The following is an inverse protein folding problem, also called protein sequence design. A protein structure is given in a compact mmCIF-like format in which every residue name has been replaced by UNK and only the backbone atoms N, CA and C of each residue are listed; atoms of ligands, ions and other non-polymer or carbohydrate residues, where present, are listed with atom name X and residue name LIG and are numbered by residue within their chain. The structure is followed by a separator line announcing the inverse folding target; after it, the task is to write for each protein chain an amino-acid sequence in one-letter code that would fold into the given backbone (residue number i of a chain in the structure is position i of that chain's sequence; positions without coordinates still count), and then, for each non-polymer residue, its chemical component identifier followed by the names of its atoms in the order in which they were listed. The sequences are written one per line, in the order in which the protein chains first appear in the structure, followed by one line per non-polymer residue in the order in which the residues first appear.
data_IF_847357252903
#
_entry.id   IF_847357252903
#
_cell.length_a   1.000
_cell.length_b   1.000
_cell.length_c   1.000
_cell.angle_alpha   90.00
_cell.angle_beta   90.00
_cell.angle_gamma   90.00
#
_symmetry.space_group_name_H-M   'P 1'
#
loop_
_entity.id
_entity.type
_entity.pdbx_description
1 polymer ?
#
# COMPACT_ATOMS: atom_id res chain seq x y z
N UNK A 1 -10.40 16.53 18.11
CA UNK A 1 -10.06 16.14 16.56
C UNK A 1 -9.83 14.57 17.13
N UNK A 2 -10.56 13.61 16.64
CA UNK A 2 -10.18 12.21 17.37
C UNK A 2 -9.03 12.27 16.13
N UNK A 3 -8.27 10.98 16.73
CA UNK A 3 -6.59 10.61 16.03
C UNK A 3 -6.88 10.39 14.61
N UNK A 4 -6.07 11.66 13.74
CA UNK A 4 -6.04 11.67 12.50
C UNK A 4 -4.68 10.90 12.05
N UNK A 5 -4.78 9.66 12.13
CA UNK A 5 -3.73 8.84 11.49
C UNK A 5 -3.22 8.79 10.28
N UNK A 6 -2.08 10.22 10.47
CA UNK A 6 -1.47 10.53 8.84
C UNK A 6 -0.31 9.11 8.62
N UNK A 7 -1.44 7.97 7.51
CA UNK A 7 -0.69 7.06 7.08
C UNK A 7 -0.20 7.31 5.52
N UNK A 8 1.15 7.78 5.68
CA UNK A 8 1.82 7.86 4.14
C UNK A 8 2.37 6.40 3.68
N UNK A 9 1.52 5.97 2.42
CA UNK A 9 1.75 4.71 2.08
C UNK A 9 2.41 5.25 0.27
N UNK A 10 3.59 4.64 0.23
CA UNK A 10 4.09 4.27 -1.30
C UNK A 10 3.39 3.36 -2.14
N UNK A 11 2.70 3.58 -3.73
CA UNK A 11 2.97 2.47 -4.10
C UNK A 11 3.81 1.97 -4.59
N UNK A 12 4.64 1.11 -4.46
CA UNK A 12 6.00 0.78 -4.87
C UNK A 12 6.07 -0.74 -5.52
N UNK A 13 5.77 -0.46 -7.00
CA UNK A 13 5.55 -1.71 -8.27
C UNK A 13 6.29 -1.80 -9.10
N UNK A 14 6.54 -2.57 -10.02
CA UNK A 14 6.68 -2.63 -11.00
C UNK A 14 6.20 -2.03 -11.96
N UNK A 15 6.35 -2.29 -13.03
CA UNK A 15 6.13 -1.26 -14.38
C UNK A 15 5.19 -2.46 -15.01
N UNK A 16 3.78 -1.69 -14.95
CA UNK A 16 2.84 -2.47 -15.25
C UNK A 16 2.02 -2.96 -14.59
N UNK A 17 1.82 -3.59 -12.98
CA UNK A 17 1.45 -4.16 -12.30
C UNK A 17 -0.13 -3.52 -12.08
N UNK A 18 -0.47 -2.61 -12.69
CA UNK A 18 -1.71 -2.01 -12.89
C UNK A 18 -2.27 -0.87 -11.42
N UNK A 19 -0.63 -0.08 -11.08
CA UNK A 19 -0.42 0.60 -9.65
C UNK A 19 -1.31 1.75 -9.75
N UNK A 20 -1.58 2.29 -11.45
CA UNK A 20 -2.15 3.80 -11.24
C UNK A 20 -3.67 3.61 -11.58
N UNK A 21 -3.63 2.26 -12.11
CA UNK A 21 -5.63 1.75 -12.39
C UNK A 21 -5.84 1.60 -10.86
N UNK A 22 -4.88 0.79 -9.40
CA UNK A 22 -5.38 0.73 -8.57
C UNK A 22 -5.55 2.14 -7.72
N UNK A 23 -4.11 3.41 -8.00
CA UNK A 23 -4.88 4.53 -7.48
C UNK A 23 -6.20 4.90 -7.54
N UNK A 24 -6.66 5.11 -9.30
CA UNK A 24 -7.61 6.14 -9.83
C UNK A 24 -8.92 5.65 -8.77
N UNK A 25 -8.66 3.85 -8.46
CA UNK A 25 -9.79 3.37 -7.26
C UNK A 25 -10.12 3.77 -6.22
N UNK A 26 -9.27 4.12 -5.37
CA UNK A 26 -8.83 4.55 -4.29
C UNK A 26 -9.59 6.13 -4.52
N UNK A 27 -9.18 6.89 -5.37
CA UNK A 27 -9.66 8.27 -5.86
C UNK A 27 -10.89 8.20 -5.74
N UNK A 28 -11.30 7.44 -6.50
CA UNK A 28 -12.74 7.66 -6.73
C UNK A 28 -13.86 7.23 -5.37
N UNK A 29 -13.09 6.25 -5.03
CA UNK A 29 -14.10 5.92 -3.70
C UNK A 29 -14.12 7.22 -2.63
N UNK A 30 -13.38 7.94 -2.76
CA UNK A 30 -13.18 9.08 -1.94
C UNK A 30 -14.19 10.09 -2.90
N UNK A 31 -14.60 9.50 -3.49
CA UNK A 31 -15.73 11.08 -4.67
C UNK A 31 -15.46 11.76 -5.28
N UNK A 32 -13.71 12.09 -5.56
CA UNK A 32 -12.54 13.11 -6.03
C UNK A 32 -12.82 13.07 -7.52
N UNK A 33 -13.27 11.42 -7.63
CA UNK A 33 -13.39 11.66 -9.20
C UNK A 33 -14.61 10.22 -9.59
N UNK A 34 -15.52 10.28 -10.64
CA UNK A 34 -16.48 9.40 -10.86
C UNK A 34 -15.67 8.10 -10.87
N UNK A 35 -16.56 7.07 -10.29
CA UNK A 35 -16.38 6.06 -10.74
C UNK A 35 -16.05 4.72 -11.94
N UNK A 36 -16.85 5.78 -13.02
CA UNK A 36 -16.55 5.30 -14.00
C UNK A 36 -15.38 5.78 -15.31
N UNK A 37 -14.84 7.46 -14.22
CA UNK A 37 -13.87 7.58 -14.87
C UNK A 37 -12.18 6.75 -14.35
N UNK A 38 -12.57 5.96 -13.22
CA UNK A 38 -11.95 5.25 -12.27
C UNK A 38 -11.03 4.65 -13.38
N UNK A 39 -9.44 4.56 -13.28
CA UNK A 39 -8.49 3.29 -14.10
C UNK A 39 -8.37 3.45 -15.48
N UNK A 40 -9.31 4.35 -16.03
CA UNK A 40 -9.12 5.29 -17.54
C UNK A 40 -8.41 6.66 -17.36
N UNK A 41 -8.95 7.72 -16.20
CA UNK A 41 -8.34 8.83 -16.34
C UNK A 41 -6.86 8.97 -15.92
N UNK A 42 -6.06 8.24 -15.20
CA UNK A 42 -5.30 8.36 -14.27
C UNK A 42 -4.59 9.33 -13.59
N UNK A 43 -5.81 9.71 -12.69
CA UNK A 43 -6.03 10.98 -12.07
C UNK A 43 -4.13 11.15 -11.77
N UNK A 44 -3.53 10.34 -11.06
CA UNK A 44 -2.06 10.79 -10.37
C UNK A 44 -1.17 11.46 -11.60
N UNK A 45 -1.39 11.00 -12.71
CA UNK A 45 -0.34 11.03 -14.34
C UNK A 45 -0.84 12.66 -14.33
N UNK A 46 -0.53 13.55 -13.75
CA UNK A 46 -1.31 15.00 -14.14
C UNK A 46 -0.04 15.61 -15.22
N UNK A 47 0.96 15.02 -15.54
CA UNK A 47 1.78 15.81 -16.86
C UNK A 47 1.48 15.72 -17.92
N UNK A 48 1.70 16.04 -18.89
CA UNK A 48 1.08 15.86 -20.44
C UNK A 48 1.99 14.64 -21.28
N UNK A 49 3.26 14.94 -20.60
CA UNK A 49 4.12 13.62 -21.32
C UNK A 49 4.08 12.32 -20.62
N UNK A 50 3.51 11.87 -19.11
CA UNK A 50 2.82 11.25 -18.48
C UNK A 50 1.87 10.52 -18.85
N UNK A 51 0.80 11.50 -19.26
CA UNK A 51 -0.18 10.90 -20.16
C UNK A 51 -0.06 10.02 -21.17
N UNK A 52 0.88 10.77 -22.25
CA UNK A 52 0.91 10.46 -23.92
C UNK A 52 2.01 9.19 -23.43
N UNK A 53 3.00 8.96 -22.92
CA UNK A 53 3.77 7.92 -22.93
C UNK A 53 2.83 6.40 -21.90
N UNK A 54 2.25 7.09 -21.16
CA UNK A 54 1.03 5.89 -20.40
C UNK A 54 1.88 5.27 -19.11
N UNK A 55 3.03 6.13 -18.88
CA UNK A 55 3.80 5.95 -17.77
C UNK A 55 3.94 6.95 -16.67
N UNK A 56 3.81 6.52 -15.35
CA UNK A 56 3.71 7.42 -14.21
C UNK A 56 5.74 7.63 -14.30
N UNK A 57 6.05 9.27 -14.50
CA UNK A 57 7.39 9.56 -14.19
C UNK A 57 7.48 10.44 -12.77
N UNK A 58 6.88 11.03 -12.60
CA UNK A 58 6.59 11.94 -11.44
C UNK A 58 5.85 11.07 -10.18
N UNK A 59 6.76 10.98 -8.78
CA UNK A 59 5.58 10.72 -7.90
C UNK A 59 4.86 11.94 -7.45
N UNK A 60 3.76 11.62 -7.12
CA UNK A 60 2.01 12.35 -7.56
C UNK A 60 1.50 12.28 -5.81
N UNK A 61 1.34 13.30 -5.08
CA UNK A 61 0.39 12.66 -3.78
C UNK A 61 -0.68 12.70 -3.57
N UNK A 62 -1.34 12.05 -2.87
CA UNK A 62 -2.99 12.60 -2.38
C UNK A 62 -3.63 12.35 -0.99
N UNK A 63 -4.26 13.06 -0.17
CA UNK A 63 -4.94 12.91 0.70
C UNK A 63 -6.65 12.59 1.21
N UNK A 64 -6.66 10.96 1.26
CA UNK A 64 -7.65 10.47 1.05
C UNK A 64 -8.17 10.25 2.49
N UNK A 65 -9.81 10.15 2.65
CA UNK A 65 -10.49 10.30 3.54
C UNK A 65 -10.91 8.99 4.26
N UNK A 66 -10.79 7.95 4.84
CA UNK A 66 -11.23 6.65 5.20
C UNK A 66 -11.92 6.54 6.35
N UNK A 67 -13.41 6.24 6.57
CA UNK A 67 -14.04 5.56 7.74
C UNK A 67 -13.93 4.12 7.91
N UNK A 68 -12.90 3.54 8.76
CA UNK A 68 -13.09 2.28 9.09
C UNK A 68 -13.69 1.84 10.72
N UNK A 69 -14.75 1.43 10.73
CA UNK A 69 -16.08 1.41 11.37
C UNK A 69 -15.96 2.52 12.21
N UNK A 70 -15.59 3.21 13.34
CA UNK A 70 -15.84 4.41 14.36
C UNK A 70 -14.75 5.33 14.20
N UNK A 71 -13.58 4.81 13.57
CA UNK A 71 -12.61 5.49 13.41
C UNK A 71 -11.99 5.88 11.87
N UNK A 72 -11.53 6.91 12.14
CA UNK A 72 -11.45 8.46 11.11
C UNK A 72 -9.87 8.44 10.42
N UNK A 73 -9.65 7.96 9.61
CA UNK A 73 -8.27 7.60 9.00
C UNK A 73 -8.02 9.46 8.08
N UNK A 74 -6.54 9.72 7.92
CA UNK A 74 -6.41 10.05 6.58
C UNK A 74 -5.40 9.86 5.87
N UNK A 75 -5.13 9.19 4.84
CA UNK A 75 -4.52 8.85 3.98
C UNK A 75 -3.73 8.94 3.31
N UNK A 76 -2.35 9.32 3.54
CA UNK A 76 -1.69 9.98 2.31
C UNK A 76 -1.36 9.33 1.39
N UNK A 77 -1.84 9.18 0.09
CA UNK A 77 -0.93 7.88 -1.19
C UNK A 77 -0.03 8.88 -1.58
N UNK A 78 0.99 8.12 -1.58
CA UNK A 78 2.33 8.81 -2.92
C UNK A 78 2.50 7.51 -3.87
N UNK A 79 1.59 7.70 -5.06
CA UNK A 79 2.16 7.37 -6.51
C UNK A 79 3.31 7.51 -7.21
N UNK A 80 4.55 6.05 -6.64
CA UNK A 80 5.51 6.54 -6.96
C UNK A 80 5.92 5.66 -8.60
N UNK A 81 6.76 6.26 -9.27
CA UNK A 81 6.83 5.28 -10.59
C UNK A 81 7.73 4.33 -10.74
N UNK A 82 7.39 3.24 -11.85
CA UNK A 82 7.00 2.03 -11.72
C UNK A 82 8.30 1.47 -12.21
N UNK A 83 9.06 2.52 -13.28
CA UNK A 83 9.94 2.13 -13.99
C UNK A 83 11.56 2.44 -13.41
N UNK A 84 12.53 1.08 -14.20
CA UNK A 84 13.59 1.34 -13.22
C UNK A 84 14.96 2.26 -13.22
N UNK A 85 14.26 2.99 -14.29
CA UNK A 85 14.98 4.35 -14.91
C UNK A 85 14.77 5.36 -13.98
N UNK A 86 13.47 5.63 -13.37
CA UNK A 86 12.97 6.26 -11.97
C UNK A 86 13.06 6.01 -10.56
N UNK A 87 14.05 4.99 -10.55
CA UNK A 87 14.36 4.30 -9.51
C UNK A 87 14.54 5.30 -8.58
N UNK A 88 15.43 6.58 -8.54
CA UNK A 88 15.89 7.07 -7.43
C UNK A 88 14.59 8.01 -7.24
N UNK A 89 13.82 8.06 -7.74
CA UNK A 89 11.85 8.83 -7.79
C UNK A 89 11.05 7.59 -6.43
N UNK A 90 11.55 5.99 -6.88
CA UNK A 90 11.19 5.23 -5.76
C UNK A 90 11.69 5.24 -4.57
N UNK A 91 12.82 5.74 -4.57
CA UNK A 91 13.80 5.91 -3.33
C UNK A 91 13.84 6.75 -2.35
N UNK A 92 13.13 8.11 -3.11
CA UNK A 92 12.91 8.91 -2.45
C UNK A 92 11.18 9.39 -1.89
N UNK A 93 10.48 8.22 -2.64
CA UNK A 93 9.18 8.45 -1.94
C UNK A 93 8.88 7.19 -0.76
N UNK A 94 9.71 6.52 -0.69
CA UNK A 94 9.95 5.07 0.05
C UNK A 94 9.94 6.01 1.67
N UNK A 95 11.26 6.47 1.47
CA UNK A 95 11.75 7.06 2.31
C UNK A 95 10.61 8.18 3.60
N UNK A 96 10.02 8.70 2.74
CA UNK A 96 8.52 9.52 3.31
C UNK A 96 7.48 8.60 3.71
N UNK A 97 7.55 7.48 3.60
CA UNK A 97 6.52 6.88 3.58
C UNK A 97 6.37 6.02 4.53
N UNK A 98 5.10 5.81 5.78
CA UNK A 98 5.33 4.81 6.46
C UNK A 98 5.15 3.09 6.55
N UNK A 99 4.46 3.35 5.46
CA UNK A 99 4.18 1.96 4.57
C UNK A 99 4.08 1.88 3.55
N UNK A 100 4.13 0.71 2.68
CA UNK A 100 4.40 0.14 1.41
C UNK A 100 3.55 -0.56 0.82
N UNK A 101 2.83 -0.19 -0.36
CA UNK A 101 2.12 -1.03 -0.74
C UNK A 101 2.64 -1.86 -2.03
N UNK A 102 3.19 -3.13 -2.12
CA UNK A 102 3.59 -3.65 -3.38
C UNK A 102 2.49 -4.46 -3.72
N UNK A 103 2.53 -4.26 -5.12
CA UNK A 103 1.27 -4.50 -5.94
C UNK A 103 1.88 -5.61 -7.43
N UNK A 104 1.58 -6.54 -7.35
CA UNK A 104 1.78 -7.45 -8.16
C UNK A 104 0.97 -7.84 -9.41
N UNK A 105 1.01 -8.26 -10.43
CA UNK A 105 0.75 -9.14 -11.48
C UNK A 105 0.15 -10.56 -11.08
N UNK A 106 -0.90 -11.14 -11.29
CA UNK A 106 -1.23 -12.50 -10.61
C UNK A 106 -0.91 -13.13 -11.99
N UNK A 107 -0.37 -12.62 -13.47
CA UNK A 107 0.07 -13.51 -14.28
C UNK A 107 1.17 -13.49 -14.19
N UNK A 108 2.52 -12.19 -14.33
CA UNK A 108 3.12 -12.47 -14.97
C UNK A 108 4.57 -12.61 -13.21
N UNK A 109 3.67 -12.64 -12.21
CA UNK A 109 4.06 -12.88 -10.84
C UNK A 109 5.04 -12.58 -10.22
N UNK A 110 6.44 -12.32 -9.66
CA UNK A 110 7.07 -11.78 -8.71
C UNK A 110 8.58 -11.28 -10.22
N UNK A 111 8.75 -10.16 -10.73
CA UNK A 111 9.84 -9.35 -11.52
C UNK A 111 10.80 -9.00 -10.66
N UNK A 112 11.96 -8.80 -11.34
CA UNK A 112 13.03 -8.39 -10.50
C UNK A 112 13.04 -7.06 -10.35
N UNK A 113 11.96 -5.88 -10.79
CA UNK A 113 11.15 -5.06 -10.10
C UNK A 113 11.08 -4.91 -8.94
N UNK A 114 10.43 -5.97 -8.98
CA UNK A 114 9.66 -6.09 -7.70
C UNK A 114 10.41 -6.56 -6.17
N UNK A 115 11.77 -7.44 -6.40
CA UNK A 115 12.62 -7.50 -5.83
C UNK A 115 13.15 -6.24 -5.37
N UNK A 116 13.88 -5.64 -6.29
CA UNK A 116 14.73 -4.38 -6.12
C UNK A 116 13.30 -3.11 -5.34
N UNK A 117 12.23 -3.42 -5.75
CA UNK A 117 11.62 -2.78 -4.54
C UNK A 117 11.31 -3.20 -3.55
N UNK A 118 11.11 -4.39 -2.88
CA UNK A 118 11.25 -4.95 -1.61
C UNK A 118 12.12 -4.92 -1.00
N UNK A 119 13.57 -5.18 -1.74
CA UNK A 119 14.45 -4.60 -0.91
C UNK A 119 14.68 -3.26 -0.78
N UNK A 120 14.20 -1.74 -1.24
CA UNK A 120 14.46 -0.95 -1.11
C UNK A 120 13.61 -0.51 -0.01
N UNK A 121 12.04 -1.62 0.66
CA UNK A 121 11.48 -1.29 1.34
C UNK A 121 11.83 -1.70 2.50
N UNK A 122 12.51 -3.03 2.50
CA UNK A 122 13.61 -3.82 3.76
C UNK A 122 14.24 -2.38 3.74
N UNK A 123 15.56 -1.71 3.12
CA UNK A 123 16.78 -1.26 3.28
C UNK A 123 15.94 -0.18 4.28
N UNK A 124 14.79 0.22 4.07
CA UNK A 124 14.59 1.65 4.85
C UNK A 124 13.13 1.51 6.13
N UNK A 125 13.34 0.61 6.42
CA UNK A 125 12.71 -0.27 7.74
C UNK A 125 10.92 0.01 7.56
N UNK A 126 10.45 -0.19 6.11
CA UNK A 126 9.25 0.40 6.18
C UNK A 126 8.32 -1.52 5.74
N UNK A 127 7.07 -1.21 6.53
CA UNK A 127 6.34 -2.62 6.73
C UNK A 127 5.75 -2.33 5.35
N UNK A 128 5.90 -3.48 4.45
CA UNK A 128 5.16 -3.86 2.93
C UNK A 128 3.67 -4.50 3.05
N UNK A 129 3.04 -4.06 2.55
CA UNK A 129 1.27 -4.94 2.29
C UNK A 129 1.35 -5.34 0.81
N UNK A 130 0.81 -6.69 0.38
CA UNK A 130 0.90 -7.28 -0.61
C UNK A 130 -0.23 -7.10 -1.06
N UNK A 131 -0.40 -6.68 -2.55
CA UNK A 131 -2.06 -6.83 -3.37
C UNK A 131 -1.66 -7.51 -4.48
N UNK A 132 -1.84 -8.84 -4.76
CA UNK A 132 -1.85 -9.81 -5.74
C UNK A 132 -3.19 -8.88 -7.11
N UNK A 133 -2.89 -7.81 -8.27
CA UNK A 133 -3.49 -7.53 -8.75
C UNK A 133 -3.37 -8.28 -10.28
N UNK A 134 -4.45 -7.69 -11.15
CA UNK A 134 -4.91 -8.16 -12.50
C UNK A 134 -5.61 -9.92 -12.38
N UNK A 135 -5.99 -10.05 -11.68
CA UNK A 135 -6.65 -11.50 -10.93
C UNK A 135 -7.89 -11.64 -12.41
N UNK A 136 -8.39 -10.83 -12.57
CA UNK A 136 -9.39 -10.93 -14.50
C UNK A 136 -8.56 -11.47 -15.09
N UNK A 137 -7.04 -11.51 -15.04
CA UNK A 137 -6.42 -12.10 -16.53
C UNK A 137 -6.37 -14.02 -16.19
N UNK A 138 -5.83 -14.14 -15.39
CA UNK A 138 -6.31 -15.45 -14.88
C UNK A 138 -7.54 -16.29 -15.08
N UNK A 139 -8.70 -15.20 -15.26
CA UNK A 139 -10.25 -16.19 -15.21
C UNK A 139 -10.46 -16.02 -17.29
N UNK A 140 -10.29 -14.51 -17.50
CA UNK A 140 -10.57 -14.39 -18.89
C UNK A 140 -9.47 -14.69 -19.77
N UNK A 141 -8.11 -14.37 -19.97
CA UNK A 141 -7.10 -14.71 -20.36
C UNK A 141 -6.70 -15.68 -20.31
N UNK A 142 -5.85 -16.94 -18.93
CA UNK A 142 -5.78 -18.04 -19.14
C UNK A 142 -6.23 -19.29 -19.07
N UNK A 143 -8.00 -18.41 -18.49
CA UNK A 143 -9.07 -19.97 -18.37
C UNK A 143 -8.93 -20.82 -17.65
N UNK A 144 -7.71 -20.17 -16.32
CA UNK A 144 -7.71 -21.20 -15.55
C UNK A 144 -9.58 -22.09 -14.49
N UNK A 145 -8.76 -23.18 -14.25
CA UNK A 145 -9.93 -23.33 -13.51
C UNK A 145 -9.57 -22.49 -12.23
N UNK A 146 -10.98 -22.71 -11.11
CA UNK A 146 -10.80 -22.10 -9.61
C UNK A 146 -9.55 -22.33 -8.97
N UNK A 147 -9.35 -24.02 -9.19
CA UNK A 147 -8.41 -24.85 -8.08
C UNK A 147 -6.67 -24.67 -8.35
N UNK A 148 -6.94 -24.56 -9.88
CA UNK A 148 -5.67 -24.26 -11.05
C UNK A 148 -5.04 -22.90 -10.12
N UNK A 149 -5.83 -21.91 -10.50
CA UNK A 149 -5.95 -20.14 -10.09
C UNK A 149 -5.59 -20.13 -8.75
N UNK A 150 -6.20 -21.33 -7.68
CA UNK A 150 -5.45 -21.17 -6.36
C UNK A 150 -4.07 -21.80 -6.01
N UNK A 151 -3.57 -22.34 -6.86
CA UNK A 151 -2.52 -23.52 -6.86
C UNK A 151 -1.00 -21.97 -7.67
N UNK A 152 -1.75 -21.26 -8.58
CA UNK A 152 -1.17 -20.68 -8.75
C UNK A 152 -0.76 -19.33 -7.96
N UNK A 153 -1.60 -18.49 -7.40
CA UNK A 153 -1.44 -17.96 -6.32
C UNK A 153 -0.88 -17.89 -4.83
N UNK A 154 -0.53 -20.02 -4.76
CA UNK A 154 0.05 -20.18 -3.56
C UNK A 154 2.03 -20.15 -4.26
N UNK A 155 1.84 -20.25 -5.05
CA UNK A 155 3.37 -20.27 -5.86
C UNK A 155 3.61 -18.90 -5.89
N UNK A 156 3.10 -17.54 -6.48
CA UNK A 156 2.93 -16.26 -6.06
C UNK A 156 3.78 -15.91 -4.83
N UNK A 157 3.02 -16.11 -3.85
CA UNK A 157 3.49 -16.15 -2.41
C UNK A 157 4.31 -16.65 -2.05
N UNK A 158 4.37 -18.31 -1.97
CA UNK A 158 5.70 -18.95 -1.85
C UNK A 158 7.46 -18.02 -2.59
N UNK A 159 6.81 -17.49 -3.87
CA UNK A 159 8.27 -16.50 -4.21
C UNK A 159 8.15 -15.53 -3.85
N UNK A 160 7.17 -14.54 -3.53
CA UNK A 160 7.57 -13.67 -2.47
C UNK A 160 8.15 -13.89 -1.46
N UNK A 161 8.00 -14.78 -0.70
CA UNK A 161 8.32 -14.90 0.63
C UNK A 161 9.74 -15.61 0.68
N UNK A 162 9.87 -16.08 -0.58
CA UNK A 162 11.25 -16.36 -0.76
C UNK A 162 12.44 -15.27 -1.11
N UNK A 163 11.60 -14.22 -1.66
CA UNK A 163 12.36 -13.28 -1.66
C UNK A 163 12.80 -12.23 -0.39
N UNK A 164 11.70 -12.59 0.58
CA UNK A 164 11.57 -11.72 2.15
C UNK A 164 12.60 -12.69 3.07
N UNK A 165 12.78 -13.69 2.54
CA UNK A 165 13.54 -14.75 3.48
C UNK A 165 14.45 -14.45 3.16
N UNK A 166 15.30 -14.29 2.00
CA UNK A 166 16.85 -14.14 1.29
C UNK A 166 17.41 -12.66 1.96
N UNK A 167 16.18 -11.26 1.86
CA UNK A 167 16.61 -10.32 2.34
C UNK A 167 16.47 -10.30 4.48
N UNK A 168 15.92 -11.16 4.69
CA UNK A 168 15.68 -11.79 6.14
C UNK A 168 17.34 -12.23 6.78
N UNK A 169 17.65 -13.45 6.14
CA UNK A 169 18.98 -13.80 5.98
C UNK A 169 20.12 -13.45 5.96
N UNK A 170 19.85 -12.36 5.25
CA UNK A 170 21.09 -11.33 4.90
C UNK A 170 21.44 -10.48 5.95
N UNK A 171 20.23 -9.77 6.43
CA UNK A 171 20.79 -8.85 7.53
C UNK A 171 20.93 -9.57 8.50
N UNK A 172 20.10 -10.99 9.07
CA UNK A 172 20.69 -11.69 10.51
C UNK A 172 22.37 -11.95 10.03
N UNK A 173 22.64 -12.45 9.49
CA UNK A 173 24.04 -12.38 8.58
C UNK A 173 24.76 -10.92 9.39
N UNK A 174 24.64 -10.36 8.83
CA UNK A 174 24.74 -8.51 8.75
C UNK A 174 25.35 -8.71 10.09
N UNK A 175 24.25 -8.41 10.85
CA UNK A 175 24.19 -7.60 12.38
C UNK A 175 25.28 -8.89 13.16
N UNK A 176 25.16 -10.19 13.04
CA UNK A 176 25.93 -11.14 13.60
C UNK A 176 27.60 -10.55 13.20
N UNK A 177 27.87 -10.45 11.98
CA UNK A 177 28.99 -9.62 11.40
C UNK A 177 29.88 -8.38 12.22
N UNK A 178 28.90 -7.88 12.76
CA UNK A 178 28.84 -6.56 13.69
C UNK A 178 29.04 -6.55 14.69
N UNK A 179 28.62 -7.82 15.58
CA UNK A 179 28.69 -7.93 16.92
C UNK A 179 30.17 -8.76 16.73
N UNK A 180 30.49 -10.17 15.94
CA UNK A 180 31.51 -10.57 16.05
C UNK A 180 32.62 -9.56 15.96
N UNK A 181 33.27 -8.51 15.31
CA UNK A 181 34.27 -7.58 15.34
C UNK A 181 34.08 -6.70 16.71
N UNK A 182 33.14 -6.70 17.21
CA UNK A 182 32.62 -5.67 18.63
C UNK A 182 33.01 -6.23 19.85
N UNK A 183 33.27 -7.99 19.47
CA UNK A 183 33.63 -8.82 20.75
C UNK A 183 34.92 -9.21 20.14
N UNK A 184 36.03 -9.38 21.02
CA UNK A 184 37.72 -9.96 21.30
C UNK A 184 37.33 -11.94 21.43
N UNK A 185 38.46 -11.83 20.49
CA UNK A 185 38.14 -13.51 21.12
C UNK A 185 38.51 -13.97 21.90
N UNK A 186 38.11 -15.14 23.16
CA UNK A 186 38.47 -15.97 24.21
C UNK A 186 39.11 -16.70 23.33
N UNK A 187 39.92 -16.81 24.02
CA UNK A 187 41.42 -18.21 23.82
C UNK A 187 41.15 -19.70 24.00
N UNK A 188 40.56 -20.20 22.92
CA UNK A 188 40.22 -21.97 23.26
C UNK A 188 39.15 -22.32 23.47
N UNK A 189 38.62 -22.36 21.77
CA UNK A 189 37.48 -23.60 21.82
C UNK A 189 37.67 -23.74 20.28
N UNK A 190 37.66 -24.85 19.69
CA UNK A 190 37.67 -25.39 17.89
C UNK A 190 35.85 -25.25 17.77
N UNK A 191 35.59 -24.05 17.44
CA UNK A 191 34.27 -23.87 17.43
C UNK A 191 33.36 -24.35 15.72
N UNK A 192 32.62 -25.67 15.65
CA UNK A 192 32.15 -25.76 14.53
C UNK A 192 30.89 -25.53 15.02
N UNK A 193 30.96 -24.42 14.48
CA UNK A 193 29.77 -23.20 14.21
C UNK A 193 28.50 -24.04 13.81
N UNK A 194 27.86 -24.24 13.79
CA UNK A 194 26.42 -24.91 13.15
C UNK A 194 25.89 -22.92 12.70
N UNK A 195 26.18 -22.24 11.53
CA UNK A 195 25.32 -21.19 11.31
C UNK A 195 23.63 -21.22 11.06
N UNK A 196 23.22 -22.60 11.39
CA UNK A 196 21.69 -22.86 11.29
C UNK A 196 21.23 -22.25 12.90
N UNK A 197 21.51 -23.12 13.49
CA UNK A 197 21.02 -23.06 14.76
C UNK A 197 20.62 -21.73 15.41
N UNK A 198 21.26 -20.43 15.47
CA UNK A 198 20.65 -19.53 15.90
C UNK A 198 19.88 -18.77 14.85
N UNK A 199 19.18 -19.14 13.90
CA UNK A 199 18.31 -18.72 12.72
C UNK A 199 16.76 -19.01 13.39
N UNK A 200 16.85 -20.05 14.16
CA UNK A 200 15.44 -20.50 14.83
C UNK A 200 14.95 -19.35 15.92
N UNK A 201 16.00 -18.53 16.38
CA UNK A 201 15.60 -17.84 17.76
C UNK A 201 15.06 -16.32 17.51
N UNK A 202 14.67 -16.15 16.03
CA UNK A 202 14.82 -14.49 15.60
C UNK A 202 13.14 -14.98 15.40
N UNK A 203 12.21 -13.93 16.23
CA UNK A 203 10.47 -14.20 15.20
C UNK A 203 10.22 -13.08 13.72
N UNK A 204 10.38 -14.18 13.47
CA UNK A 204 10.08 -13.50 11.64
C UNK A 204 8.95 -13.31 11.29
N UNK A 205 7.64 -13.99 12.03
CA UNK A 205 6.50 -14.35 11.57
C UNK A 205 5.24 -13.07 10.66
N UNK A 206 6.15 -11.73 11.19
CA UNK A 206 5.29 -10.31 10.86
C UNK A 206 6.05 -10.18 9.51
N UNK A 207 6.85 -10.56 9.03
CA UNK A 207 7.71 -10.00 7.76
C UNK A 207 7.59 -10.96 6.78
N UNK A 208 6.44 -12.02 6.71
CA UNK A 208 5.83 -12.70 5.67
C UNK A 208 4.87 -12.87 5.19
N UNK A 209 4.13 -12.56 3.70
CA UNK A 209 3.42 -12.31 3.30
C UNK A 209 2.38 -13.56 3.61
N UNK A 210 1.27 -13.32 3.95
CA UNK A 210 0.22 -14.64 4.53
C UNK A 210 -1.24 -14.58 4.62
N UNK A 211 -2.07 -14.56 3.26
CA UNK A 211 -3.41 -14.03 3.81
C UNK A 211 -3.87 -14.12 4.71
N UNK A 212 -4.16 -15.15 5.51
CA UNK A 212 -4.63 -15.87 6.91
C UNK A 212 -3.88 -14.17 7.89
N UNK A 213 -3.08 -13.93 7.57
CA UNK A 213 -2.67 -12.66 8.65
C UNK A 213 -3.41 -11.48 7.87
N UNK A 214 -4.16 -11.23 7.07
CA UNK A 214 -4.38 -10.27 6.18
C UNK A 214 -3.54 -9.31 5.91
N UNK A 215 -2.45 -9.80 5.28
CA UNK A 215 -1.29 -8.70 4.60
C UNK A 215 -1.14 -8.84 3.20
N UNK A 216 -2.23 -9.82 2.91
CA UNK A 216 -2.33 -9.71 1.22
C UNK A 216 -3.69 -9.43 0.99
N UNK A 217 -4.04 -8.54 -0.13
CA UNK A 217 -5.48 -8.79 -1.16
C UNK A 217 -4.96 -8.88 -2.56
N UNK A 218 -6.37 -9.63 -2.75
CA UNK A 218 -6.69 -10.39 -3.95
C UNK A 218 -7.68 -9.05 -4.53
N UNK A 219 -7.02 -8.54 -6.13
CA UNK A 219 -7.72 -7.54 -6.82
C UNK A 219 -7.22 -7.94 -8.22
N UNK A 220 -8.60 -6.73 -8.71
CA UNK A 220 -8.60 -6.91 -10.33
C UNK A 220 -9.05 -5.35 -10.46
N UNK A 221 -8.03 -3.94 -10.47
CA UNK A 221 -8.33 -2.87 -10.52
C UNK A 221 -9.05 -2.12 -11.61
N UNK A 222 -8.91 -3.22 -12.79
CA UNK A 222 -9.50 -3.07 -14.30
C UNK A 222 -10.98 -2.97 -14.05
N UNK A 223 -11.59 -3.94 -13.07
CA UNK A 223 -12.73 -4.77 -12.87
C UNK A 223 -13.39 -3.77 -11.53
N UNK A 224 -12.50 -3.23 -11.01
CA UNK A 224 -12.92 -2.11 -9.43
C UNK A 224 -13.13 -3.25 -8.44
N UNK A 225 -12.94 -4.51 -8.35
CA UNK A 225 -12.76 -5.59 -7.04
C UNK A 225 -11.41 -6.02 -6.41
N UNK A 226 -12.10 -6.05 -5.42
CA UNK A 226 -10.60 -6.79 -4.36
C UNK A 226 -11.32 -7.41 -3.22
N UNK A 227 -10.64 -8.11 -2.02
CA UNK A 227 -10.74 -8.54 -1.02
C UNK A 227 -9.94 -9.11 -0.64
N UNK A 228 -9.60 -9.25 0.67
CA UNK A 228 -9.04 -9.66 2.03
C UNK A 228 -9.70 -10.88 2.35
N UNK A 229 -9.37 -11.96 3.02
CA UNK A 229 -10.01 -12.84 3.36
C UNK A 229 -10.37 -12.90 4.55
N UNK A 230 -10.36 -11.64 5.29
CA UNK A 230 -11.26 -11.35 6.10
C UNK A 230 -12.42 -10.50 5.89
N UNK A 231 -12.27 -10.01 4.96
CA UNK A 231 -13.71 -9.80 4.47
C UNK A 231 -15.01 -11.09 4.27
N UNK A 232 -14.29 -12.09 3.43
CA UNK A 232 -14.96 -13.37 3.46
C UNK A 232 -15.17 -13.72 4.51
N UNK A 233 -14.61 -13.93 5.63
CA UNK A 233 -14.09 -14.38 6.87
C UNK A 233 -15.67 -14.14 7.69
N UNK A 234 -15.90 -12.71 7.38
CA UNK A 234 -17.07 -11.69 7.88
C UNK A 234 -18.06 -11.94 7.23
N UNK A 235 -18.12 -12.20 5.88
CA UNK A 235 -19.84 -12.70 5.04
C UNK A 235 -19.69 -13.83 5.71
N UNK A 236 -19.15 -14.84 5.18
CA UNK A 236 -19.47 -16.48 5.71
C UNK A 236 -19.68 -16.84 7.13
N UNK A 237 -19.53 -16.20 8.16
CA UNK A 237 -19.35 -16.15 9.32
C UNK A 237 -21.00 -15.23 9.99
N UNK A 238 -21.50 -14.21 9.47
CA UNK A 238 -22.74 -14.48 9.28
C UNK A 238 -23.91 -15.15 8.76
N UNK A 239 -23.78 -15.87 7.57
CA UNK A 239 -24.26 -16.91 6.66
C UNK A 239 -24.28 -17.88 7.35
N UNK A 240 -23.18 -18.52 8.12
CA UNK A 240 -22.86 -20.19 8.71
C UNK A 240 -22.86 -19.98 9.65
N UNK A 241 -22.66 -18.90 10.77
CA UNK A 241 -22.75 -18.77 12.29
C UNK A 241 -21.37 -19.81 12.58
N UNK A 242 -20.40 -19.46 12.03
CA UNK A 242 -18.97 -19.93 12.43
C UNK A 242 -18.24 -18.46 12.51
N UNK A 243 -17.53 -18.83 13.76
CA UNK A 243 -16.74 -17.83 14.65
C UNK A 243 -15.48 -16.90 13.15
N UNK A 244 -16.04 -16.24 12.88
CA UNK A 244 -14.94 -15.18 11.67
C UNK A 244 -13.15 -15.06 12.26
N UNK A 245 -12.83 -15.37 13.42
CA UNK A 245 -11.40 -16.06 13.31
C UNK A 245 -10.74 -17.46 12.70
N UNK A 246 -12.13 -18.38 13.55
CA UNK A 246 -11.84 -19.54 12.68
C UNK A 246 -11.83 -19.97 11.27
N UNK A 247 -12.63 -18.79 10.81
CA UNK A 247 -12.70 -19.14 9.31
C UNK A 247 -11.74 -18.35 8.94
N UNK A 248 -10.60 -17.41 9.38
CA UNK A 248 -9.72 -16.26 8.86
C UNK A 248 -8.45 -17.61 8.93
N UNK A 249 -8.19 -18.67 9.59
CA UNK A 249 -7.58 -19.43 9.82
C UNK A 249 -7.38 -20.16 8.87
N UNK A 250 -8.71 -20.66 8.44
CA UNK A 250 -9.17 -21.97 7.76
C UNK A 250 -9.11 -21.86 6.19
N UNK A 251 -9.86 -20.63 5.80
CA UNK A 251 -10.07 -20.27 4.28
C UNK A 251 -8.65 -20.64 3.24
N UNK A 252 -7.67 -20.13 3.71
CA UNK A 252 -6.49 -20.12 3.25
C UNK A 252 -5.80 -21.42 4.13
N UNK A 253 -5.31 -22.23 2.85
CA UNK A 253 -4.92 -23.41 2.91
C UNK A 253 -5.59 -25.00 3.23
N UNK A 254 -4.82 -25.93 3.27
CA UNK A 254 -5.47 -27.68 2.96
C UNK A 254 -6.28 -27.71 3.94
N UNK A 255 -7.57 -27.18 3.74
CA UNK A 255 -8.89 -27.48 4.61
C UNK A 255 -9.84 -27.57 3.38
N UNK A 256 -11.04 -28.09 4.02
CA UNK A 256 -12.12 -28.14 2.98
C UNK A 256 -13.74 -28.48 3.87
N UNK A 257 -14.48 -27.97 3.69
CA UNK A 257 -16.18 -28.01 4.10
C UNK A 257 -16.78 -29.36 3.91
N UNK A 258 -16.74 -30.42 5.48
CA UNK A 258 -17.96 -31.10 4.81
C UNK A 258 -19.38 -30.69 5.00
N UNK A 259 -20.08 -30.60 3.88
CA UNK A 259 -21.53 -29.93 3.41
C UNK A 259 -22.27 -30.88 4.67
N UNK A 260 -22.75 -32.21 4.63
CA UNK A 260 -23.05 -32.60 6.07
C UNK A 260 -22.68 -32.00 6.95
N UNK A 261 -22.08 -32.32 7.82
CA UNK A 261 -21.62 -32.16 8.93
C UNK A 261 -21.64 -30.40 9.44
N UNK A 262 -21.47 -29.51 8.68
CA UNK A 262 -20.56 -28.60 8.46
C UNK A 262 -19.82 -27.87 8.91
N UNK A 263 -18.67 -29.00 9.10
CA UNK A 263 -17.19 -29.19 9.67
C UNK A 263 -16.41 -28.52 9.00
N UNK A 264 -15.40 -27.93 9.26
CA UNK A 264 -14.29 -27.90 8.04
C UNK A 264 -12.73 -28.69 8.58
N UNK A 265 -12.72 -29.57 7.81
CA UNK A 265 -11.61 -30.94 7.95
C UNK A 265 -10.00 -30.31 7.34
N UNK A 266 -9.12 -30.63 7.97
CA UNK A 266 -7.77 -30.62 7.75
C UNK A 266 -7.56 -31.73 5.96
N UNK A 267 -6.60 -32.04 5.08
CA UNK A 267 -6.38 -32.39 3.92
C UNK A 267 -7.36 -32.68 3.03
N UNK A 268 -7.59 -31.58 2.52
CA UNK A 268 -8.49 -31.37 1.16
C UNK A 268 -7.76 -32.27 -0.30
N UNK A 269 -6.67 -31.98 -0.20
CA UNK A 269 -5.47 -32.08 -1.60
C UNK A 269 -5.45 -33.90 -1.57
N UNK A 270 -5.46 -34.28 -0.04
CA UNK A 270 -5.24 -35.94 -0.24
C UNK A 270 -6.89 -36.67 0.00
N UNK A 271 -7.45 -36.02 0.01
CA UNK A 271 -9.03 -36.59 -0.54
C UNK A 271 -9.32 -36.18 -1.58
N UNK A 272 -8.73 -35.23 -2.79
CA UNK A 272 -8.74 -34.88 -3.90
C UNK A 272 -10.43 -33.81 -3.66
N UNK A 273 -10.71 -33.60 -2.64
CA UNK A 273 -11.33 -32.10 -2.48
C UNK A 273 -11.16 -30.60 -2.64
N UNK A 274 -11.64 -29.77 -3.30
CA UNK A 274 -11.33 -28.38 -3.09
C UNK A 274 -11.04 -27.89 -2.33
N UNK A 275 -9.90 -26.79 -1.94
CA UNK A 275 -10.10 -26.09 -1.02
C UNK A 275 -11.15 -25.13 -0.34
N UNK A 276 -11.32 -24.86 1.12
CA UNK A 276 -12.21 -23.92 0.96
C UNK A 276 -12.32 -22.80 1.10
N UNK A 277 -11.11 -22.05 0.53
CA UNK A 277 -11.08 -20.70 -0.41
C UNK A 277 -11.39 -20.73 -1.56
N UNK A 278 -11.39 -22.19 -2.83
CA UNK A 278 -11.74 -22.59 -3.54
C UNK A 278 -13.19 -22.50 -4.04
N UNK A 279 -13.55 -23.34 -2.90
CA UNK A 279 -15.07 -23.59 -2.80
C UNK A 279 -16.15 -22.07 -2.51
N UNK A 280 -15.28 -20.97 -1.71
CA UNK A 280 -16.17 -20.27 -1.05
C UNK A 280 -16.07 -19.01 -1.69
N UNK A 281 -14.82 -18.71 -2.16
CA UNK A 281 -14.46 -17.45 -3.00
C UNK A 281 -13.91 -17.66 -4.19
N UNK A 282 -13.55 -18.49 -5.13
CA UNK A 282 -12.99 -18.26 -5.80
C UNK A 282 -14.10 -19.48 -7.53
N UNK A 283 -14.51 -20.20 -6.74
CA UNK A 283 -15.78 -20.75 -7.78
C UNK A 283 -16.94 -19.77 -7.71
N UNK A 284 -17.60 -18.69 -6.64
CA UNK A 284 -18.43 -17.75 -6.99
C UNK A 284 -17.96 -17.01 -7.84
N UNK A 285 -16.64 -16.10 -7.86
CA UNK A 285 -16.08 -14.79 -8.95
C UNK A 285 -15.54 -15.66 -9.93
N UNK A 286 -15.46 -16.80 -10.41
CA UNK A 286 -15.66 -17.70 -11.60
C UNK A 286 -17.00 -18.18 -11.94
N UNK A 287 -18.06 -17.86 -11.22
CA UNK A 287 -18.71 -18.37 -11.72
C UNK A 287 -19.89 -16.70 -12.06
N UNK A 288 -19.40 -15.74 -11.53
CA UNK A 288 -20.14 -14.87 -11.83
C UNK A 288 -19.25 -14.13 -13.14
N UNK A 289 -18.04 -14.60 -13.64
CA UNK A 289 -17.40 -14.07 -14.73
C UNK A 289 -18.20 -14.92 -15.87
N UNK A 290 -17.94 -16.26 -15.72
CA UNK A 290 -18.83 -17.40 -16.47
C UNK A 290 -19.87 -16.35 -16.72
N UNK A 291 -20.68 -16.34 -15.96
CA UNK A 291 -22.19 -16.05 -16.31
C UNK A 291 -22.25 -14.53 -16.99
N UNK A 292 -21.70 -13.19 -16.59
CA UNK A 292 -21.67 -11.92 -17.13
C UNK A 292 -20.95 -12.19 -18.94
N UNK A 293 -19.78 -12.63 -18.41
CA UNK A 293 -18.41 -12.36 -19.90
C UNK A 293 -18.72 -13.22 -21.08
N UNK A 294 -18.49 -14.54 -20.24
CA UNK A 294 -18.41 -15.92 -21.54
C UNK A 294 -19.86 -16.27 -22.06
N UNK A 295 -20.70 -16.70 -21.40
CA UNK A 295 -21.90 -16.96 -21.54
C UNK A 295 -23.14 -16.08 -21.49
N UNK A 296 -22.93 -15.00 -21.10
CA UNK A 296 -24.06 -13.57 -21.02
C UNK A 296 -25.82 -14.15 -20.48
N UNK A 297 -25.93 -14.89 -19.52
CA UNK A 297 -27.22 -15.31 -19.23
C UNK A 297 -27.97 -14.32 -18.27
N UNK A 298 -28.69 -13.88 -18.59
CA UNK A 298 -29.37 -13.28 -17.70
C UNK A 298 -30.00 -13.77 -16.32
N UNK A 299 -30.38 -14.63 -16.68
CA UNK A 299 -31.22 -15.68 -15.63
C UNK A 299 -30.03 -16.13 -14.25
N UNK A 300 -28.88 -16.32 -14.89
CA UNK A 300 -27.82 -17.38 -14.05
C UNK A 300 -27.25 -15.56 -13.31
N UNK A 301 -27.21 -14.52 -13.93
CA UNK A 301 -26.82 -13.19 -13.28
C UNK A 301 -27.73 -12.47 -12.53
N UNK A 302 -28.81 -12.84 -12.40
CA UNK A 302 -29.83 -12.43 -11.50
C UNK A 302 -29.66 -13.56 -9.84
N UNK A 303 -29.74 -14.68 -10.39
CA UNK A 303 -29.42 -16.24 -9.44
C UNK A 303 -28.19 -15.44 -8.34
N UNK A 304 -27.09 -15.11 -9.48
CA UNK A 304 -25.95 -14.77 -8.29
C UNK A 304 -26.15 -13.35 -7.68
N UNK A 305 -26.65 -12.55 -8.37
CA UNK A 305 -27.43 -11.17 -7.37
C UNK A 305 -27.70 -11.22 -6.21
N UNK A 306 -28.93 -12.48 -6.41
CA UNK A 306 -29.65 -12.63 -5.32
C UNK A 306 -29.23 -13.17 -4.32
N UNK A 307 -27.91 -14.16 -4.34
CA UNK A 307 -27.46 -14.98 -3.62
C UNK A 307 -25.93 -13.98 -3.19
N UNK A 308 -25.43 -12.73 -3.68
CA UNK A 308 -24.79 -12.35 -3.28
C UNK A 308 -25.52 -11.03 -2.57
N UNK A 309 -26.57 -10.53 -2.88
CA UNK A 309 -27.44 -9.49 -2.17
C UNK A 309 -27.29 -8.20 -3.34
N UNK A 310 -27.05 -8.18 -4.11
CA UNK A 310 -26.33 -6.89 -5.06
C UNK A 310 -27.53 -6.11 -5.63
N UNK A 311 -27.77 -5.12 -5.72
CA UNK A 311 -28.91 -4.21 -6.43
C UNK A 311 -28.25 -3.48 -7.50
N UNK A 312 -28.57 -3.79 -8.94
CA UNK A 312 -27.91 -3.48 -9.85
C UNK A 312 -28.77 -2.08 -10.42
N UNK A 313 -28.45 -0.93 -11.16
CA UNK A 313 -29.53 -0.25 -11.71
C UNK A 313 -29.91 -1.05 -12.57
N UNK A 314 -30.84 -0.67 -13.39
CA UNK A 314 -31.77 -0.96 -14.44
C UNK A 314 -30.77 -0.78 -16.22
N UNK A 315 -30.21 0.66 -16.13
CA UNK A 315 -29.55 0.88 -16.86
C UNK A 315 -28.12 0.02 -17.35
N UNK A 316 -27.52 -0.10 -16.09
CA UNK A 316 -26.58 -1.05 -16.19
C UNK A 316 -26.59 -2.40 -16.41
N UNK A 317 -27.68 -2.99 -16.35
CA UNK A 317 -28.38 -4.54 -17.27
C UNK A 317 -28.57 -4.43 -18.22
N UNK A 318 -29.16 -3.59 -18.97
CA UNK A 318 -29.32 -3.17 -20.02
C UNK A 318 -27.54 -2.78 -21.12
N UNK A 319 -27.18 -2.64 -20.86
CA UNK A 319 -25.76 -1.81 -21.40
C UNK A 319 -25.08 -3.13 -22.21
N UNK A 320 -24.63 -2.82 -23.24
CA UNK A 320 -24.01 -3.42 -24.67
C UNK A 320 -23.05 -4.24 -24.02
N UNK A 321 -22.11 -3.50 -23.22
CA UNK A 321 -21.26 -4.24 -22.67
C UNK A 321 -20.99 -4.66 -21.39
N UNK A 322 -20.59 -6.30 -21.31
CA UNK A 322 -20.43 -6.99 -19.96
C UNK A 322 -19.63 -6.39 -19.20
N UNK A 323 -18.16 -5.88 -19.43
CA UNK A 323 -17.67 -5.34 -18.37
C UNK A 323 -18.22 -4.35 -17.45
N UNK A 324 -19.24 -3.45 -18.31
CA UNK A 324 -19.50 -2.58 -17.12
C UNK A 324 -20.67 -2.90 -16.55
N UNK A 325 -21.35 -4.31 -16.67
CA UNK A 325 -22.10 -4.80 -15.87
C UNK A 325 -21.59 -5.27 -14.69
N UNK A 326 -20.18 -5.66 -15.09
CA UNK A 326 -19.49 -6.91 -14.01
C UNK A 326 -19.07 -6.02 -13.23
N UNK A 327 -18.51 -4.47 -13.64
CA UNK A 327 -17.81 -3.64 -12.56
C UNK A 327 -18.69 -3.12 -11.80
N UNK A 328 -20.17 -2.86 -12.37
CA UNK A 328 -21.19 -2.15 -11.71
C UNK A 328 -21.40 -3.26 -10.44
N UNK A 329 -21.25 -4.92 -11.52
CA UNK A 329 -21.93 -6.03 -9.42
C UNK A 329 -20.86 -5.62 -8.86
N UNK A 330 -18.95 -6.03 -8.83
CA UNK A 330 -18.39 -5.77 -8.63
C UNK A 330 -18.10 -4.90 -7.56
N UNK A 331 -17.87 -3.58 -7.86
CA UNK A 331 -18.06 -2.24 -6.88
C UNK A 331 -19.41 -2.07 -5.79
N UNK A 332 -20.03 -2.62 -6.08
CA UNK A 332 -21.60 -3.00 -5.09
C UNK A 332 -20.93 -4.01 -4.00
N UNK A 333 -20.54 -5.09 -4.84
CA UNK A 333 -20.22 -6.60 -3.79
C UNK A 333 -18.99 -6.42 -3.20
N UNK A 334 -17.42 -6.01 -3.88
CA UNK A 334 -16.29 -5.75 -2.74
C UNK A 334 -15.86 -4.76 -3.80
N UNK A 335 -15.67 -3.58 -3.00
CA UNK A 335 -14.76 -2.40 -3.38
C UNK A 335 -13.67 -2.97 -2.96
N UNK A 336 -12.44 -3.03 -4.28
CA UNK A 336 -11.10 -2.84 -4.62
C UNK A 336 -10.04 -1.88 -3.26
N UNK A 337 -11.18 -0.38 -3.21
CA UNK A 337 -10.56 0.73 -2.05
C UNK A 337 -10.70 0.10 -0.72
N UNK A 338 -12.06 -0.75 -0.35
CA UNK A 338 -12.17 -0.77 1.00
C UNK A 338 -11.33 -1.69 1.48
N UNK A 339 -11.21 -2.71 0.46
CA UNK A 339 -10.13 -3.76 0.93
C UNK A 339 -8.83 -3.54 1.39
N UNK A 340 -8.21 -2.74 0.63
CA UNK A 340 -6.72 -1.80 0.03
C UNK A 340 -6.63 -1.34 1.58
N UNK A 341 -7.42 -0.26 1.75
CA UNK A 341 -7.79 0.99 2.76
C UNK A 341 -7.72 0.24 3.90
N UNK A 342 -8.71 -1.25 4.39
CA UNK A 342 -8.49 -1.64 5.65
C UNK A 342 -7.20 -1.81 6.19
N UNK A 343 -6.45 -2.81 4.81
CA UNK A 343 -5.38 -3.57 5.30
C UNK A 343 -4.08 -2.31 5.34
N UNK A 344 -4.44 -0.93 4.80
CA UNK A 344 -3.67 -0.43 4.92
C UNK A 344 -3.99 0.30 6.64
N UNK A 345 -4.78 0.73 7.02
CA UNK A 345 -5.22 0.95 8.40
C UNK A 345 -4.95 0.10 9.37
N UNK A 346 -5.33 -1.88 9.19
CA UNK A 346 -4.83 -2.43 10.11
C UNK A 346 -3.34 -2.96 9.97
N UNK A 347 -2.55 -2.82 9.31
CA UNK A 347 -1.46 -3.15 9.60
C UNK A 347 0.08 -2.81 9.60
N UNK A 348 -0.74 -0.93 8.51
CA UNK A 348 0.29 -0.46 8.37
C UNK A 348 0.59 0.46 9.97
N UNK A 349 1.99 0.86 10.36
CA UNK A 349 2.34 1.37 11.87
C UNK A 349 1.19 2.93 11.79
N UNK A 350 1.46 2.99 12.60
CA UNK A 350 0.93 4.63 13.07
C UNK A 350 2.15 5.78 12.72
N UNK A 351 1.97 6.80 11.99
CA UNK A 351 3.70 7.56 12.40
C UNK A 351 4.01 7.79 14.04
N UNK A 352 2.70 7.54 14.64
CA UNK A 352 2.90 7.40 16.45
C UNK A 352 3.91 6.63 16.99
N UNK A 353 4.01 5.25 15.90
CA UNK A 353 4.62 3.96 16.47
C UNK A 353 6.03 3.96 15.65
N UNK A 354 6.19 4.90 15.19
CA UNK A 354 8.06 5.03 14.53
C UNK A 354 9.17 4.87 15.31
N UNK A 355 9.54 3.75 15.00
CA UNK A 355 10.67 3.43 15.33
C UNK A 355 11.94 4.25 15.48
N UNK A 356 12.56 4.39 16.69
CA UNK A 356 13.78 5.24 17.37
C UNK A 356 14.78 4.83 15.99
N UNK A 357 14.89 3.34 15.72
CA UNK A 357 15.98 3.39 14.49
C UNK A 357 15.56 4.29 13.33
N UNK A 358 14.47 4.20 13.00
CA UNK A 358 13.65 4.81 11.70
C UNK A 358 14.16 6.15 12.01
N UNK A 359 14.09 6.65 12.90
CA UNK A 359 14.04 8.34 13.05
C UNK A 359 15.77 8.39 12.99
N UNK A 360 16.43 7.74 13.77
CA UNK A 360 17.97 8.24 13.44
C UNK A 360 18.33 8.06 12.15
N UNK A 361 17.62 7.01 11.19
CA UNK A 361 18.18 6.66 9.43
C UNK A 361 17.78 7.58 8.83
N UNK A 362 16.76 8.51 9.20
CA UNK A 362 16.09 9.57 8.08
C UNK A 362 16.69 10.90 8.54
N UNK A 363 16.74 11.48 10.25
CA UNK A 363 18.06 12.37 11.05
C UNK A 363 19.67 12.10 10.21
N UNK A 364 20.11 11.13 10.24
CA UNK A 364 21.45 10.82 10.00
C UNK A 364 21.39 10.89 8.26
N UNK A 365 22.73 11.88 8.02
CA UNK A 365 23.02 11.68 5.99
C UNK A 365 24.04 10.91 5.99
N UNK A 366 23.65 10.31 4.94
CA UNK A 366 24.60 8.97 4.53
C UNK A 366 24.91 8.15 5.38
N UNK A 367 26.53 7.88 5.37
CA UNK A 367 27.35 6.90 5.97
C UNK A 367 27.45 7.07 7.25
N UNK A 368 27.10 8.57 7.77
CA UNK A 368 26.97 8.83 9.14
C UNK A 368 26.37 8.63 10.14
N UNK A 369 26.64 8.07 11.75
CA UNK A 369 25.74 7.26 12.24
C UNK A 369 25.46 8.46 13.29
N UNK A 370 23.99 8.18 13.76
CA UNK A 370 23.36 9.70 14.63
C UNK A 370 24.37 9.86 15.61
N UNK A 371 25.20 9.18 16.65
CA UNK A 371 26.03 9.88 17.50
C UNK A 371 26.68 10.78 16.78
N UNK A 372 27.38 11.29 15.64
CA UNK A 372 28.41 11.89 14.63
C UNK A 372 27.68 13.27 14.50
N UNK A 373 26.11 13.37 14.82
CA UNK A 373 25.24 14.82 14.62
C UNK A 373 25.62 15.82 15.53
N UNK A 374 25.21 16.78 15.51
CA UNK A 374 25.41 17.67 16.99
C UNK A 374 24.42 17.58 17.89
N UNK A 375 25.05 17.54 18.90
CA UNK A 375 23.84 17.64 20.17
C UNK A 375 22.41 18.02 20.27
N UNK A 376 22.82 19.23 19.26
CA UNK A 376 21.33 20.43 18.97
C UNK A 376 20.51 19.63 18.29
N UNK A 377 20.97 19.11 17.14
CA UNK A 377 20.32 17.45 16.37
C UNK A 377 19.63 16.42 16.84
N UNK A 378 20.56 15.78 17.70
CA UNK A 378 20.23 14.66 18.72
C UNK A 378 18.96 15.05 19.83
N UNK A 379 18.91 16.17 20.29
CA UNK A 379 18.08 16.66 21.02
C UNK A 379 16.60 16.40 19.97
N UNK A 380 16.57 17.06 18.59
CA UNK A 380 15.37 16.73 18.08
C UNK A 380 14.88 15.56 17.87
N UNK A 381 15.31 14.26 17.73
CA UNK A 381 15.21 13.19 17.88
C UNK A 381 13.68 12.61 19.17
N UNK A 382 13.83 13.19 20.01
CA UNK A 382 12.77 13.24 20.87
C UNK A 382 11.51 14.16 20.76
N UNK A 383 11.54 15.33 19.94
CA UNK A 383 10.60 16.14 19.60
C UNK A 383 9.68 15.07 17.96
N UNK A 384 10.81 14.61 17.45
CA UNK A 384 10.22 13.54 15.70
C UNK A 384 9.67 12.50 16.52
N UNK A 385 10.61 11.98 17.56
CA UNK A 385 9.64 10.81 18.32
C UNK A 385 8.02 10.72 18.52
N UNK A 386 8.06 12.05 19.35
CA UNK A 386 7.10 12.22 20.04
C UNK A 386 5.92 12.78 19.07
N UNK A 387 6.19 13.11 18.22
CA UNK A 387 5.46 13.81 16.54
C UNK A 387 4.29 14.64 17.35
N UNK A 388 4.62 15.71 18.12
CA UNK A 388 4.00 16.71 18.30
C UNK A 388 2.93 17.96 17.53
N UNK A 389 2.11 17.94 17.35
CA UNK A 389 1.32 19.11 16.56
C UNK A 389 1.43 20.16 17.46
N UNK A 390 2.08 20.25 18.53
CA UNK A 390 1.61 21.71 19.81
C UNK A 390 2.28 23.13 18.92
N UNK A 391 1.93 24.00 19.40
CA UNK A 391 3.01 25.03 19.14
C UNK A 391 3.93 25.48 19.39
N UNK A 392 4.57 25.26 20.66
CA UNK A 392 5.32 25.13 21.06
C UNK A 392 6.78 23.93 20.76
N UNK A 393 5.81 22.98 19.75
CA UNK A 393 7.65 22.07 19.63
C UNK A 393 7.79 22.61 18.16
N UNK A 394 9.22 21.96 17.91
CA UNK A 394 10.03 22.64 17.09
C UNK A 394 9.52 21.52 15.54
N UNK A 395 8.93 22.72 14.04
CA UNK A 395 8.74 22.02 13.41
C UNK A 395 10.28 21.50 12.59
N UNK A 396 10.26 20.29 12.10
CA UNK A 396 11.32 19.76 11.52
C UNK A 396 10.59 19.39 10.26
N UNK A 397 11.28 19.80 9.36
CA UNK A 397 10.67 19.87 7.41
C UNK A 397 12.49 18.72 7.05
N UNK A 398 11.64 17.59 6.51
CA UNK A 398 12.61 16.81 5.50
C UNK A 398 11.61 16.92 4.20
N UNK A 399 13.00 17.31 3.11
CA UNK A 399 13.00 17.79 1.99
C UNK A 399 13.16 16.67 1.01
N UNK A 400 12.23 15.30 1.20
CA UNK A 400 12.54 14.33 -0.15
C UNK A 400 12.47 15.03 -1.69
N UNK A 401 11.71 15.83 -2.05
CA UNK A 401 11.34 16.12 -3.11
C UNK A 401 10.51 17.35 -3.27
N UNK A 402 11.10 18.66 -4.33
CA UNK A 402 10.45 19.70 -4.09
C UNK A 402 9.86 19.59 -5.98
N UNK A 403 8.52 20.51 -6.27
CA UNK A 403 8.01 20.26 -7.02
C UNK A 403 7.55 21.44 -8.01
N UNK A 404 7.95 21.93 -9.13
CA UNK A 404 8.18 22.95 -10.18
C UNK A 404 6.50 23.24 -10.04
N UNK A 405 5.82 24.56 -9.49
CA UNK A 405 5.03 25.00 -9.33
C UNK A 405 5.19 26.14 -9.94
N UNK A 406 4.25 26.55 -11.19
CA UNK A 406 4.00 27.81 -11.96
C UNK A 406 3.70 28.41 -10.77
N UNK A 407 4.42 29.93 -10.60
CA UNK A 407 4.43 31.48 -9.86
C UNK A 407 3.17 31.53 -9.63
N UNK A 408 1.97 31.15 -10.79
CA UNK A 408 0.47 31.68 -10.39
C UNK A 408 -0.10 30.67 -9.11
N UNK A 409 0.14 29.65 -9.56
CA UNK A 409 -0.63 28.68 -8.54
C UNK A 409 -0.08 28.97 -6.42
N UNK A 410 0.82 29.59 -7.04
CA UNK A 410 1.45 30.32 -5.11
C UNK A 410 0.50 30.52 -4.16
N UNK A 411 0.22 30.29 -2.83
CA UNK A 411 -0.87 30.87 -2.32
C UNK A 411 -0.72 32.64 -2.50
N UNK A 412 0.51 32.75 -2.40
CA UNK A 412 0.08 34.32 -2.36
C UNK A 412 -0.16 34.70 -3.95
N UNK A 413 -0.75 33.97 -5.22
CA UNK A 413 -1.10 34.34 -6.14
C UNK A 413 -2.31 34.05 -6.86
N UNK A 414 -3.14 33.02 -5.28
CA UNK A 414 -4.28 32.73 -6.24
C UNK A 414 -5.48 33.79 -5.26
N UNK A 415 -6.51 33.91 -6.49
CA UNK A 415 -7.26 34.83 -6.11
C UNK A 415 -8.07 34.38 -4.65
N UNK A 416 -8.22 35.12 -3.34
CA UNK A 416 -8.43 34.81 -2.46
C UNK A 416 -10.12 34.87 -2.28
N UNK A 417 -10.84 33.48 -2.41
CA UNK A 417 -11.79 33.20 -2.13
C UNK A 417 -12.56 34.65 -0.58
N UNK A 418 -13.08 35.59 -1.15
CA UNK A 418 -13.80 36.12 0.21
C UNK A 418 -14.87 35.62 0.56
N UNK A 419 -14.30 34.50 1.65
CA UNK A 419 -15.40 34.39 2.33
C UNK A 419 -16.23 35.29 3.14
N UNK A 420 -16.96 35.75 3.11
CA UNK A 420 -18.52 36.40 3.79
C UNK A 420 -17.85 36.33 5.35
N UNK A 421 -17.97 37.60 5.92
CA UNK A 421 -17.56 37.75 7.54
C UNK A 421 -18.34 37.18 8.46
N UNK A 422 -17.26 36.51 9.41
CA UNK A 422 -18.08 36.14 10.55
C UNK A 422 -17.13 35.44 11.89
N UNK A 423 -16.63 36.84 12.64
CA UNK A 423 -15.66 36.57 13.32
C UNK A 423 -14.44 35.59 13.89
N UNK A 424 -13.45 35.92 13.37
CA UNK A 424 -12.14 36.62 14.35
C UNK A 424 -10.84 37.23 13.82
N UNK A 425 -11.01 38.53 14.88
CA UNK A 425 -9.53 39.51 14.41
C UNK A 425 -8.44 39.34 14.51
N UNK A 426 -7.51 39.19 13.50
CA UNK A 426 -6.53 39.39 13.83
C UNK A 426 -5.91 40.40 14.75
N UNK A 427 -4.91 40.43 15.45
CA UNK A 427 -4.89 41.56 16.57
C UNK A 427 -3.79 42.59 16.02
N UNK A 428 -4.05 44.07 15.49
CA UNK A 428 -3.06 44.87 14.96
C UNK A 428 -2.19 44.77 16.05
N UNK A 429 -1.10 44.83 15.17
CA UNK A 429 0.22 45.13 15.78
C UNK A 429 0.58 46.58 15.87
N UNK A 430 1.08 47.08 17.59
CA UNK A 430 1.79 48.32 18.13
C UNK A 430 3.11 48.79 17.51
N UNK A 431 2.85 49.83 17.01
CA UNK A 431 4.45 50.74 16.21
C UNK A 431 5.41 50.64 16.78
N UNK A 432 5.13 50.21 18.13
CA UNK A 432 6.42 50.91 18.84
C UNK A 432 7.73 49.74 19.62
N UNK A 433 7.69 48.48 18.73
CA UNK A 433 8.90 47.43 19.07
C UNK A 433 9.35 47.64 17.83
N UNK A 434 10.83 48.25 17.85
CA UNK A 434 11.69 47.47 16.84
C UNK A 434 12.58 46.25 17.23
N UNK A 435 12.11 44.77 16.38
CA UNK A 435 13.03 44.08 16.26
C UNK A 435 12.45 42.72 16.17
N UNK A 436 11.92 42.51 14.90
CA UNK A 436 11.47 40.95 14.76
C UNK A 436 11.67 40.14 13.08
N UNK A 437 12.63 39.81 12.78
CA UNK A 437 12.70 39.02 11.57
C UNK A 437 11.73 38.67 11.46
N UNK A 438 11.00 38.99 10.09
CA UNK A 438 10.32 37.98 8.93
C UNK A 438 11.17 37.10 8.35
N UNK A 439 11.21 36.26 8.36
CA UNK A 439 11.69 35.25 7.00
C UNK A 439 10.68 35.06 6.11
N UNK A 440 10.37 35.94 5.07
CA UNK A 440 10.47 35.64 3.95
C UNK A 440 11.60 35.02 3.03
N UNK A 441 11.40 33.95 2.26
CA UNK A 441 12.23 32.87 1.68
C UNK A 441 12.70 33.87 0.61
N UNK A 442 14.08 34.14 0.64
CA UNK A 442 14.67 34.82 0.15
C UNK A 442 15.38 34.35 -1.43
N UNK A 443 15.05 34.42 -2.25
CA UNK A 443 15.49 33.40 -3.75
C UNK A 443 17.27 33.94 -3.66
N UNK A 444 17.49 33.10 -3.28
CA UNK A 444 19.45 32.99 -3.99
C UNK A 444 19.41 33.73 -5.45
N UNK A 445 19.61 34.64 -5.90
CA UNK A 445 20.07 35.33 -7.09
C UNK A 445 21.48 34.96 -7.72
N UNK A 446 21.41 33.72 -8.03
CA UNK A 446 22.62 33.43 -9.21
C UNK A 446 23.21 34.61 -9.76
N UNK A 447 24.17 35.37 -9.78
CA UNK A 447 25.01 36.30 -10.52
C UNK A 447 25.66 35.71 -11.21
N UNK A 448 25.55 35.66 -12.10
CA UNK A 448 27.15 35.53 -13.26
C UNK A 448 27.56 36.70 -13.45
N UNK A 449 29.00 36.74 -13.16
CA UNK A 449 30.03 37.44 -12.89
C UNK A 449 30.76 36.92 -14.83
N UNK A 450 30.97 37.41 -15.74
CA UNK A 450 31.43 37.37 -16.53
C UNK A 450 32.99 38.37 -16.49
N UNK A 451 33.84 37.67 -16.11
CA UNK A 451 35.02 38.53 -16.62
C UNK A 451 35.85 38.58 -17.67
N UNK A 452 35.39 39.98 -18.49
CA UNK A 452 36.03 39.59 -20.22
C UNK A 452 37.04 40.61 -19.33
N UNK A 453 38.23 39.92 -19.56
CA UNK A 453 40.18 40.44 -19.85
C UNK A 453 40.43 40.69 -21.45
N UNK A 454 40.63 41.69 -21.75
CA UNK A 454 41.18 41.74 -23.05
C UNK A 454 42.87 41.47 -22.90
#
# INVERSE_FOLDING_TARGET
MKEVVALRCSGLCCTCAGKTTLADCLVASNGIISSRLAGKLRYLDSREDEQIRGITMKSSAISLHYRHGAEEYLLNLIDSPGHVDFSSEVSTAVRLCDGAIVVLDAVEGVCPQTQAVLRQAWLENIKPVLVINKMDRLIVELKLTSQEAYSHLQKILEQVNAVTGTLFTSRVLEERAEKEQKEEPLPGGDPLYDWSAGLEEVDDSHLYFSPDQGNVVFASAIDGWGFSIQQFAQIYSQRMGINPQVLLRTLWGDFYLHAKAKKILKGAQTKGKKNLFVQLVLDNIWSLYDAVVTRRDQEKVDRVMSSLGVKVAARDLRHSDPKVLLSAICSQWLPVSQAVLSMVCEKLPSPLDMTAERVEKLLSVGARGFEALPEETQQLKQAFLECSSREDAPAIIFVSKMFAVDARMLPQNRPSQRTTRGSLHPLARDPSVPGGLNLALGGVRAEHSSEATS
#
